data_IF_184801456233
#
_entry.id   IF_184801456233
#
_cell.length_a   1.000
_cell.length_b   1.000
_cell.length_c   1.000
_cell.angle_alpha   90.00
_cell.angle_beta   90.00
_cell.angle_gamma   90.00
#
_symmetry.space_group_name_H-M   'P 1'
#
loop_
_entity.id
_entity.type
_entity.pdbx_description
1 polymer ?
#
# COMPACT_ATOMS: atom_id res chain seq x y z
N UNK A 1 5.67 -12.96 -17.43
CA UNK A 1 6.80 -13.61 -16.41
C UNK A 1 7.55 -12.28 -15.08
N UNK A 2 7.63 -12.93 -14.05
CA UNK A 2 8.54 -12.27 -12.58
C UNK A 2 9.24 -11.66 -13.29
N UNK A 3 10.03 -10.42 -12.85
CA UNK A 3 11.61 -10.22 -13.11
C UNK A 3 12.25 -10.76 -11.96
N UNK A 4 13.76 -10.63 -11.69
CA UNK A 4 14.49 -11.18 -11.08
C UNK A 4 14.05 -10.45 -9.29
N UNK A 5 13.70 -9.31 -9.76
CA UNK A 5 13.38 -8.59 -7.82
C UNK A 5 11.93 -9.18 -8.23
N UNK A 6 11.10 -9.42 -8.48
CA UNK A 6 9.66 -9.66 -7.94
C UNK A 6 10.23 -11.31 -7.64
N UNK A 7 10.87 -12.01 -7.89
CA UNK A 7 11.52 -13.49 -7.66
C UNK A 7 12.15 -13.36 -6.29
N UNK A 8 12.70 -12.27 -5.81
CA UNK A 8 13.59 -11.84 -4.89
C UNK A 8 12.52 -11.15 -3.61
N UNK A 9 11.88 -10.38 -4.18
CA UNK A 9 10.33 -9.99 -3.33
C UNK A 9 9.62 -10.87 -2.54
N UNK A 10 9.17 -12.48 -4.14
CA UNK A 10 8.09 -13.35 -3.53
C UNK A 10 9.17 -14.35 -2.62
N UNK A 11 10.22 -14.40 -2.50
CA UNK A 11 11.25 -15.59 -1.50
C UNK A 11 11.07 -14.73 -0.12
N UNK A 12 10.86 -13.55 -0.30
CA UNK A 12 10.71 -13.19 1.48
C UNK A 12 9.28 -12.78 1.64
N UNK A 13 8.40 -13.41 1.22
CA UNK A 13 6.83 -13.99 1.67
C UNK A 13 7.19 -14.55 3.46
N UNK A 14 5.91 -14.18 3.82
CA UNK A 14 5.37 -14.82 5.03
C UNK A 14 4.64 -15.96 4.86
N UNK A 15 5.63 -17.22 4.84
CA UNK A 15 5.29 -18.67 4.65
C UNK A 15 4.12 -19.37 5.77
N UNK A 16 3.69 -20.45 4.61
CA UNK A 16 2.36 -21.02 5.69
C UNK A 16 0.97 -20.92 4.78
N UNK A 17 0.99 -19.83 4.13
CA UNK A 17 -0.66 -19.61 3.44
C UNK A 17 -0.56 -19.22 2.28
N UNK A 18 -0.82 -19.50 1.26
CA UNK A 18 -1.20 -18.79 -0.66
C UNK A 18 -3.40 -18.74 -0.71
N UNK A 19 -3.64 -17.60 -0.88
CA UNK A 19 -4.89 -17.21 -1.32
C UNK A 19 -4.44 -17.48 -3.00
N UNK A 20 -5.70 -18.33 -3.49
CA UNK A 20 -5.89 -18.61 -4.70
C UNK A 20 -7.18 -18.01 -5.35
N UNK A 21 -7.39 -17.10 -6.02
CA UNK A 21 -8.31 -16.88 -7.08
C UNK A 21 -8.81 -17.07 -8.30
N UNK A 22 -9.78 -17.90 -8.56
CA UNK A 22 -9.73 -17.99 -9.96
C UNK A 22 -10.60 -16.85 -10.71
N UNK A 23 -10.15 -16.06 -11.60
CA UNK A 23 -10.60 -14.75 -12.14
C UNK A 23 -11.77 -14.97 -13.55
N UNK A 24 -13.03 -14.35 -13.54
CA UNK A 24 -13.52 -14.46 -14.51
C UNK A 24 -13.54 -12.54 -15.30
N UNK A 25 -13.66 -12.74 -16.42
CA UNK A 25 -13.86 -11.28 -17.26
C UNK A 25 -15.30 -10.80 -17.16
N UNK A 26 -15.35 -9.95 -16.63
CA UNK A 26 -16.40 -8.97 -16.82
C UNK A 26 -16.62 -7.76 -17.21
N UNK A 27 -15.40 -7.27 -18.03
CA UNK A 27 -15.83 -6.64 -19.00
C UNK A 27 -13.77 -6.44 -20.35
N UNK A 28 -14.22 -6.19 -21.62
CA UNK A 28 -12.98 -6.24 -22.23
C UNK A 28 -12.23 -5.78 -21.46
N UNK A 29 -11.80 -4.58 -20.34
CA UNK A 29 -10.91 -4.61 -19.63
C UNK A 29 -10.48 -4.94 -18.13
N UNK A 30 -11.39 -5.79 -17.50
CA UNK A 30 -11.83 -5.89 -16.48
C UNK A 30 -11.94 -7.38 -15.69
N UNK A 31 -11.32 -8.03 -14.97
CA UNK A 31 -11.57 -9.33 -13.93
C UNK A 31 -11.87 -9.11 -13.02
N UNK A 32 -12.91 -10.52 -12.27
CA UNK A 32 -13.58 -10.00 -10.82
C UNK A 32 -13.34 -11.84 -10.51
N UNK A 33 -12.60 -11.97 -9.62
CA UNK A 33 -12.33 -13.35 -8.66
C UNK A 33 -13.43 -13.90 -8.48
N UNK A 34 -13.99 -14.97 -9.05
CA UNK A 34 -14.94 -15.97 -9.26
C UNK A 34 -15.26 -16.62 -8.01
N UNK A 35 -14.05 -17.39 -7.74
CA UNK A 35 -13.79 -18.37 -6.54
C UNK A 35 -12.63 -18.15 -5.52
N UNK A 36 -12.54 -18.68 -4.68
CA UNK A 36 -11.24 -18.19 -3.69
C UNK A 36 -10.82 -19.54 -3.02
N UNK A 37 -9.40 -20.02 -2.88
CA UNK A 37 -9.51 -21.29 -1.86
C UNK A 37 -8.45 -20.61 -1.32
N UNK A 38 -7.66 -20.83 0.32
CA UNK A 38 -7.01 -20.63 0.89
C UNK A 38 -5.86 -22.14 1.27
N UNK A 39 -4.71 -22.31 1.25
CA UNK A 39 -3.74 -23.16 1.29
C UNK A 39 -3.20 -23.38 2.11
N UNK A 40 -3.13 -24.21 2.56
CA UNK A 40 -1.97 -24.38 4.19
C UNK A 40 -1.45 -25.19 4.54
N UNK A 41 -2.00 -26.42 3.92
CA UNK A 41 -1.24 -27.57 3.72
C UNK A 41 0.19 -27.23 2.88
N UNK A 42 1.25 -28.18 3.86
CA UNK A 42 2.46 -27.95 3.60
C UNK A 42 2.69 -28.07 2.34
N UNK A 43 2.74 -28.84 1.73
CA UNK A 43 3.30 -29.74 0.51
C UNK A 43 2.92 -29.42 -0.79
N UNK A 44 1.45 -28.78 -0.75
CA UNK A 44 0.74 -28.17 -1.92
C UNK A 44 0.98 -26.60 -1.62
N UNK A 45 1.52 -25.91 -0.56
CA UNK A 45 1.73 -24.76 -0.79
C UNK A 45 2.76 -24.58 -1.61
N UNK A 46 4.20 -25.52 -1.29
CA UNK A 46 5.16 -25.35 -2.03
C UNK A 46 5.11 -25.68 -3.11
N UNK A 47 4.83 -26.49 -3.56
CA UNK A 47 4.04 -26.67 -5.19
C UNK A 47 3.03 -25.44 -5.93
N UNK A 48 2.82 -24.68 -5.23
CA UNK A 48 2.03 -23.71 -5.45
C UNK A 48 3.01 -22.56 -5.58
N UNK A 49 3.81 -22.82 -4.68
CA UNK A 49 4.97 -20.80 -4.54
C UNK A 49 5.80 -21.46 -5.63
N UNK A 50 6.39 -22.38 -6.11
CA UNK A 50 6.98 -23.18 -6.77
C UNK A 50 6.75 -22.86 -8.29
N UNK A 51 5.38 -23.16 -8.48
CA UNK A 51 4.95 -22.87 -9.77
C UNK A 51 4.30 -21.22 -9.95
N UNK A 52 4.27 -20.35 -9.10
CA UNK A 52 4.12 -19.21 -9.37
C UNK A 52 5.47 -18.28 -9.48
N UNK A 53 6.61 -18.68 -8.84
CA UNK A 53 8.29 -18.32 -9.17
C UNK A 53 8.18 -18.71 -10.68
N UNK A 54 7.84 -19.69 -10.79
CA UNK A 54 8.35 -20.08 -12.56
C UNK A 54 7.26 -19.58 -13.63
N UNK A 55 6.28 -19.33 -13.24
CA UNK A 55 4.95 -19.28 -14.39
C UNK A 55 4.40 -18.15 -14.25
N UNK A 56 4.46 -17.70 -12.95
CA UNK A 56 3.59 -16.10 -12.44
C UNK A 56 4.29 -14.89 -13.08
N UNK A 57 3.46 -13.88 -13.32
CA UNK A 57 3.72 -12.31 -13.76
C UNK A 57 2.85 -11.16 -13.35
N UNK A 58 3.48 -10.42 -13.32
CA UNK A 58 3.30 -9.15 -12.92
C UNK A 58 3.19 -8.89 -11.40
N UNK A 59 4.15 -9.48 -10.81
CA UNK A 59 4.38 -9.53 -8.66
C UNK A 59 3.88 -8.15 -8.78
N UNK A 60 2.66 -7.67 -8.13
CA UNK A 60 2.44 -6.40 -7.24
C UNK A 60 1.64 -6.64 -5.67
N UNK A 61 1.59 -5.69 -4.85
CA UNK A 61 0.78 -5.78 -3.92
C UNK A 61 -1.17 -5.45 -4.84
N UNK A 62 -1.79 -6.27 -3.77
CA UNK A 62 -2.94 -5.94 -4.20
C UNK A 62 -4.13 -5.82 -3.16
N UNK A 63 -3.92 -6.31 -2.23
CA UNK A 63 -4.96 -6.16 -1.26
C UNK A 63 -4.58 -6.79 0.12
N UNK A 64 -5.10 -6.20 0.97
CA UNK A 64 -4.98 -6.49 2.39
C UNK A 64 -6.27 -6.96 3.36
N UNK A 65 -5.59 -7.97 4.49
CA UNK A 65 -6.86 -8.14 5.26
C UNK A 65 -6.73 -8.26 6.79
N UNK A 66 -7.09 -8.47 7.64
CA UNK A 66 -6.84 -8.27 9.09
C UNK A 66 -5.56 -8.71 9.70
N UNK A 67 -4.65 -9.27 9.03
CA UNK A 67 -3.66 -10.02 8.76
C UNK A 67 -2.77 -9.93 8.65
N UNK A 68 -2.74 -9.86 7.09
CA UNK A 68 -1.35 -9.68 6.12
C UNK A 68 -2.03 -8.60 5.27
N UNK A 69 -0.82 -7.91 4.42
CA UNK A 69 -0.95 -7.08 3.33
C UNK A 69 -0.08 -8.46 1.86
N UNK A 70 -1.13 -8.49 1.37
CA UNK A 70 -0.51 -9.71 0.12
C UNK A 70 -0.36 -9.16 -1.10
N UNK A 71 0.96 -9.72 -1.43
CA UNK A 71 1.34 -9.80 -3.06
C UNK A 71 0.60 -10.67 -3.88
N UNK A 72 0.54 -10.41 -4.93
CA UNK A 72 -0.43 -11.46 -6.10
C UNK A 72 0.50 -11.68 -7.67
N UNK A 73 0.58 -12.60 -7.99
CA UNK A 73 0.79 -12.82 -9.29
C UNK A 73 -0.02 -13.68 -9.90
N UNK A 74 -0.24 -13.39 -11.28
CA UNK A 74 -1.26 -13.91 -12.18
C UNK A 74 -0.25 -15.09 -13.00
N UNK A 75 -1.42 -15.98 -13.31
CA UNK A 75 -0.94 -16.78 -14.27
C UNK A 75 -2.28 -17.25 -15.33
N UNK A 76 -1.85 -16.33 -16.30
CA UNK A 76 -2.84 -16.52 -17.83
C UNK A 76 -2.59 -17.60 -18.74
N UNK A 77 -2.17 -18.63 -18.52
CA UNK A 77 -2.05 -20.12 -18.84
C UNK A 77 -2.39 -20.86 -17.97
N UNK A 78 -4.01 -20.32 -18.11
CA UNK A 78 -5.16 -21.48 -17.26
C UNK A 78 -5.01 -23.09 -17.59
N UNK A 79 -4.73 -23.63 -19.07
CA UNK A 79 -4.70 -24.57 -18.89
C UNK A 79 -3.41 -25.40 -18.58
N UNK A 80 -2.54 -24.77 -18.74
CA UNK A 80 -1.05 -25.06 -17.72
C UNK A 80 -1.57 -25.36 -16.11
N UNK A 81 -1.99 -24.11 -15.90
CA UNK A 81 -2.50 -24.36 -14.31
C UNK A 81 -3.30 -25.49 -14.02
N UNK A 82 -3.57 -25.76 -14.33
CA UNK A 82 -5.16 -26.80 -14.23
C UNK A 82 -4.51 -27.95 -14.37
N UNK A 83 -4.20 -28.31 -15.69
CA UNK A 83 -3.34 -29.66 -15.63
C UNK A 83 -1.98 -29.88 -14.49
N UNK A 84 -1.57 -28.92 -14.30
CA UNK A 84 -0.86 -29.32 -12.73
C UNK A 84 -1.46 -29.48 -11.73
N UNK A 85 -2.46 -28.90 -11.18
CA UNK A 85 -3.59 -29.03 -9.91
C UNK A 85 -4.93 -29.67 -9.64
N UNK A 86 -5.47 -29.84 -10.89
CA UNK A 86 -6.46 -30.04 -11.28
C UNK A 86 -7.13 -31.63 -9.97
N UNK A 87 -6.34 -32.58 -10.04
CA UNK A 87 -6.32 -33.71 -9.01
C UNK A 87 -5.95 -33.17 -7.19
N UNK A 88 -6.17 -31.80 -6.96
CA UNK A 88 -5.76 -31.76 -5.81
C UNK A 88 -7.22 -30.86 -5.54
N UNK A 89 -7.52 -31.84 -4.14
CA UNK A 89 -9.19 -31.64 -3.93
C UNK A 89 -9.59 -30.13 -3.50
N UNK A 90 -8.60 -29.83 -2.67
CA UNK A 90 -8.72 -28.46 -2.10
C UNK A 90 -8.59 -27.33 -3.23
N UNK A 91 -8.36 -27.41 -4.41
CA UNK A 91 -8.46 -26.49 -5.67
C UNK A 91 -9.46 -27.05 -6.42
N UNK A 92 -10.45 -27.64 -6.44
CA UNK A 92 -11.43 -27.89 -7.94
C UNK A 92 -12.61 -26.70 -6.90
N UNK A 93 -12.53 -26.10 -6.59
CA UNK A 93 -13.58 -25.15 -6.50
C UNK A 93 -13.03 -24.03 -7.51
N UNK A 94 -11.79 -24.13 -7.41
CA UNK A 94 -10.96 -22.74 -8.55
C UNK A 94 -11.35 -23.15 -10.06
N UNK A 95 -11.68 -24.99 -10.64
CA UNK A 95 -11.94 -25.17 -11.59
C UNK A 95 -13.27 -25.23 -12.35
N UNK A 96 -14.49 -25.55 -11.16
CA UNK A 96 -15.68 -26.17 -11.15
C UNK A 96 -16.71 -24.79 -10.44
N UNK A 97 -16.60 -23.33 -10.88
CA UNK A 97 -17.37 -22.57 -9.77
C UNK A 97 -18.61 -22.01 -10.77
N UNK A 98 -18.74 -22.61 -11.73
CA UNK A 98 -20.14 -22.17 -12.04
C UNK A 98 -20.72 -20.53 -12.10
N UNK A 99 -19.49 -19.75 -12.79
CA UNK A 99 -19.48 -18.99 -12.79
C UNK A 99 -19.03 -18.39 -14.36
N UNK A 100 -19.05 -19.26 -14.95
CA UNK A 100 -18.18 -18.86 -16.69
C UNK A 100 -17.02 -19.29 -16.82
N UNK A 101 -16.07 -19.21 -17.70
CA UNK A 101 -14.63 -19.19 -17.83
C UNK A 101 -13.68 -18.69 -17.29
N UNK A 102 -12.80 -19.62 -16.40
CA UNK A 102 -11.55 -18.52 -15.67
C UNK A 102 -10.81 -18.51 -16.74
N UNK A 103 -10.36 -16.99 -16.82
CA UNK A 103 -9.19 -16.36 -17.60
C UNK A 103 -8.32 -16.30 -17.44
N UNK A 104 -7.74 -15.89 -15.59
CA UNK A 104 -6.74 -16.19 -15.31
C UNK A 104 -6.34 -16.48 -13.63
N UNK A 105 -5.89 -17.09 -12.85
CA UNK A 105 -5.79 -17.68 -11.59
C UNK A 105 -4.61 -16.19 -11.04
N UNK A 106 -5.32 -16.07 -9.87
CA UNK A 106 -4.16 -14.94 -9.01
C UNK A 106 -3.61 -15.69 -7.87
N UNK A 107 -2.17 -15.43 -7.35
CA UNK A 107 -1.45 -16.02 -6.61
C UNK A 107 -1.33 -15.36 -5.86
N UNK A 108 -2.06 -15.28 -4.47
CA UNK A 108 -1.47 -14.12 -3.65
C UNK A 108 -0.78 -14.59 -1.98
N UNK A 109 0.38 -14.36 -1.92
CA UNK A 109 1.14 -14.84 -0.59
C UNK A 109 0.85 -13.49 0.42
N UNK A 110 0.95 -13.64 1.34
CA UNK A 110 1.55 -13.14 2.97
C UNK A 110 3.03 -12.28 2.48
N UNK A 111 2.80 -10.62 2.20
CA UNK A 111 3.92 -10.28 2.27
C UNK A 111 4.74 -9.68 3.76
N UNK A 112 3.31 -9.22 4.55
CA UNK A 112 3.43 -8.33 5.87
C UNK A 112 2.24 -8.72 6.46
N UNK A 113 2.93 -8.93 8.09
CA UNK A 113 1.93 -8.68 8.69
C UNK A 113 1.44 -7.38 8.93
N UNK A 114 -0.39 -7.23 9.39
CA UNK A 114 -0.96 -5.48 9.65
C UNK A 114 -0.54 -5.61 10.95
N UNK A 115 -0.31 -6.19 12.22
CA UNK A 115 0.22 -6.49 13.50
C UNK A 115 1.63 -5.76 13.24
N UNK A 116 2.68 -6.75 12.56
CA UNK A 116 3.60 -6.62 12.75
C UNK A 116 4.11 -5.05 13.20
N UNK A 117 3.51 -4.12 12.55
CA UNK A 117 4.02 -2.28 12.84
C UNK A 117 2.99 -0.98 12.93
N UNK A 118 1.59 -1.67 12.08
CA UNK A 118 0.77 -0.51 11.92
C UNK A 118 0.03 0.12 13.22
N UNK A 119 -0.58 -0.39 13.80
CA UNK A 119 -1.59 0.46 14.88
C UNK A 119 -0.57 0.83 15.83
N UNK A 120 0.40 0.58 16.79
CA UNK A 120 1.19 1.25 17.42
C UNK A 120 1.31 1.84 16.96
N UNK A 121 2.31 1.88 15.82
CA UNK A 121 3.50 2.81 15.67
C UNK A 121 2.88 3.91 14.88
N UNK A 122 1.40 3.90 14.24
CA UNK A 122 0.24 4.89 14.01
C UNK A 122 0.38 5.63 15.02
N UNK A 123 -0.14 5.15 15.98
CA UNK A 123 -1.22 5.61 17.30
C UNK A 123 0.52 6.64 17.75
N UNK A 124 1.21 6.04 18.14
CA UNK A 124 2.72 6.89 18.97
C UNK A 124 3.15 7.66 18.13
N UNK A 125 2.97 7.53 16.48
CA UNK A 125 3.42 8.76 15.63
C UNK A 125 2.72 9.82 15.63
N UNK A 126 1.20 9.44 15.48
CA UNK A 126 -0.06 10.52 15.89
C UNK A 126 -0.15 11.16 17.21
N UNK A 127 0.87 10.67 18.23
CA UNK A 127 1.13 10.93 19.21
C UNK A 127 1.96 11.70 19.79
N UNK A 128 3.15 11.58 18.93
CA UNK A 128 4.10 12.59 18.51
C UNK A 128 3.71 13.71 18.25
N UNK A 129 3.41 13.49 16.75
CA UNK A 129 3.18 15.03 15.62
C UNK A 129 2.17 15.84 16.25
N UNK A 130 1.16 15.02 17.21
CA UNK A 130 0.15 16.00 17.64
C UNK A 130 0.67 17.16 18.87
N UNK A 131 1.87 16.59 19.79
CA UNK A 131 2.31 17.49 20.87
C UNK A 131 3.35 18.29 19.98
N UNK A 132 3.73 18.02 18.79
CA UNK A 132 4.32 18.93 18.32
C UNK A 132 4.07 19.73 17.39
N UNK A 133 2.94 19.72 16.63
CA UNK A 133 1.97 20.32 15.68
C UNK A 133 2.09 21.88 16.26
N UNK A 134 1.83 22.01 18.15
CA UNK A 134 1.27 22.93 18.83
C UNK A 134 2.56 23.72 18.88
N UNK A 135 3.68 23.26 19.09
CA UNK A 135 4.96 24.09 19.41
C UNK A 135 5.12 24.74 18.11
N UNK A 136 4.34 24.62 16.62
CA UNK A 136 4.37 25.04 16.01
C UNK A 136 4.52 26.52 15.15
N UNK A 137 5.41 27.51 15.03
CA UNK A 137 4.84 29.49 15.39
C UNK A 137 3.98 29.60 14.41
N UNK A 138 3.12 30.37 14.59
CA UNK A 138 2.30 31.01 13.75
C UNK A 138 2.88 31.55 12.03
N UNK A 139 3.93 32.09 12.17
CA UNK A 139 4.55 32.33 10.88
C UNK A 139 4.90 31.25 10.31
N UNK A 140 5.26 30.05 10.77
CA UNK A 140 5.28 28.89 9.91
C UNK A 140 4.08 27.89 8.90
N UNK A 141 2.96 28.06 10.39
CA UNK A 141 1.74 27.60 10.14
C UNK A 141 0.95 28.05 9.17
N UNK A 142 1.27 29.86 8.47
CA UNK A 142 0.79 30.53 7.92
C UNK A 142 1.48 30.64 6.11
N UNK A 143 2.39 29.55 6.09
CA UNK A 143 3.20 29.36 5.05
C UNK A 143 2.70 27.95 4.72
N UNK A 144 2.69 26.80 5.87
CA UNK A 144 1.52 25.59 5.31
C UNK A 144 0.17 25.95 5.19
N UNK A 145 -0.20 26.76 5.30
CA UNK A 145 -2.34 26.97 5.27
C UNK A 145 -1.82 27.71 3.59
N UNK A 146 -0.85 28.54 3.31
CA UNK A 146 -0.38 29.10 1.81
C UNK A 146 -0.52 28.19 1.09
N UNK A 147 0.13 27.25 1.32
CA UNK A 147 0.80 26.18 -0.01
C UNK A 147 -0.54 24.93 0.31
N UNK A 148 -1.25 24.74 0.89
CA UNK A 148 -2.01 23.73 0.96
C UNK A 148 -3.36 24.65 0.01
N UNK A 149 -3.47 25.60 0.28
CA UNK A 149 -4.50 26.48 -0.83
C UNK A 149 -3.96 27.10 -1.71
N UNK A 150 -2.94 27.11 -2.39
CA UNK A 150 -2.04 27.26 -3.68
C UNK A 150 -1.11 25.97 -4.15
N UNK A 151 -0.60 25.40 -3.62
CA UNK A 151 0.20 24.15 -3.92
C UNK A 151 -0.83 23.46 -5.00
N UNK A 152 0.21 22.44 -5.71
CA UNK A 152 -0.17 21.56 -6.53
C UNK A 152 -0.79 20.50 -6.04
N UNK A 153 -1.70 19.70 -6.10
CA UNK A 153 -2.15 18.13 -5.43
C UNK A 153 -1.62 16.80 -6.09
N UNK A 154 -2.16 15.53 -5.29
CA UNK A 154 -1.44 14.41 -5.65
C UNK A 154 -2.54 14.06 -6.19
N UNK A 155 -3.13 14.02 -7.62
CA UNK A 155 -4.49 13.18 -8.17
C UNK A 155 -4.53 12.21 -8.56
N UNK A 156 -5.44 11.39 -8.75
CA UNK A 156 -5.76 10.53 -9.33
C UNK A 156 -7.18 10.17 -9.30
N UNK A 157 -8.30 10.70 -10.15
CA UNK A 157 -9.45 11.01 -10.08
C UNK A 157 -9.99 11.49 -11.32
N UNK A 158 -10.91 11.42 -12.33
CA UNK A 158 -11.32 11.30 -13.35
C UNK A 158 -12.93 11.49 -13.65
N UNK A 159 -13.47 12.23 -13.80
CA UNK A 159 -15.40 12.12 -14.15
C UNK A 159 -15.15 11.28 -14.89
N UNK A 160 -16.32 9.88 -14.81
CA UNK A 160 -16.38 8.66 -15.74
C UNK A 160 -17.45 10.02 -17.17
N UNK A 161 -18.16 10.61 -16.68
CA UNK A 161 -19.15 10.63 -17.85
C UNK A 161 -18.76 12.27 -18.93
N UNK A 162 -18.03 13.08 -17.52
CA UNK A 162 -17.00 14.15 -18.81
C UNK A 162 -15.81 13.62 -19.36
N UNK A 163 -15.03 12.76 -18.67
CA UNK A 163 -13.50 12.67 -18.70
C UNK A 163 -12.53 13.65 -18.46
N UNK A 164 -13.29 14.89 -18.21
CA UNK A 164 -13.20 15.82 -17.03
C UNK A 164 -12.21 15.24 -15.83
N UNK A 165 -10.68 16.01 -15.60
CA UNK A 165 -10.45 15.76 -14.08
C UNK A 165 -10.51 16.68 -13.19
N UNK A 166 -11.80 15.88 -12.04
CA UNK A 166 -12.36 15.87 -11.05
C UNK A 166 -12.13 15.80 -9.72
N UNK A 167 -12.29 16.66 -8.71
CA UNK A 167 -11.43 16.75 -7.94
C UNK A 167 -12.92 16.41 -6.85
N UNK A 168 -13.33 15.13 -6.47
CA UNK A 168 -15.04 15.23 -5.50
C UNK A 168 -14.63 15.46 -4.16
N UNK A 169 -13.28 15.46 -3.97
CA UNK A 169 -13.18 15.74 -2.18
C UNK A 169 -12.05 16.66 -2.35
N UNK A 170 -12.44 18.42 -2.83
CA UNK A 170 -11.49 19.05 -2.36
C UNK A 170 -11.15 19.96 -0.57
N UNK A 171 -10.36 19.24 0.03
CA UNK A 171 -10.16 18.87 1.38
C UNK A 171 -9.04 20.44 2.07
N UNK A 172 -8.68 21.09 1.16
CA UNK A 172 -7.79 21.82 1.06
C UNK A 172 -8.21 22.85 2.27
N UNK A 173 -9.32 23.23 2.91
CA UNK A 173 -9.83 24.02 3.72
C UNK A 173 -10.20 23.21 5.13
N UNK A 174 -9.53 22.24 5.03
CA UNK A 174 -9.39 21.71 6.38
C UNK A 174 -8.64 21.89 7.45
N UNK A 175 -7.38 22.18 6.57
CA UNK A 175 -6.27 23.16 7.48
C UNK A 175 -6.74 24.33 8.31
N UNK A 176 -7.86 25.03 7.76
CA UNK A 176 -8.70 25.95 8.49
C UNK A 176 -9.70 26.08 9.47
N UNK A 177 -10.74 24.41 8.73
CA UNK A 177 -11.63 24.28 10.11
C UNK A 177 -11.03 23.29 11.29
N UNK A 178 -10.12 22.38 11.02
CA UNK A 178 -9.61 21.60 12.16
C UNK A 178 -8.64 22.22 13.11
N UNK A 179 -8.35 21.82 14.39
CA UNK A 179 -7.32 21.83 15.48
C UNK A 179 -6.26 21.50 14.46
N UNK A 180 -5.05 22.14 14.94
CA UNK A 180 -3.80 21.57 14.58
C UNK A 180 -3.68 20.10 15.00
N UNK A 181 -3.55 19.37 15.86
CA UNK A 181 -3.73 18.49 15.88
C UNK A 181 -4.62 17.50 15.18
N UNK A 182 -5.95 17.85 15.16
CA UNK A 182 -7.02 16.87 14.19
C UNK A 182 -6.14 16.94 13.00
N UNK A 183 -6.21 17.81 12.61
CA UNK A 183 -5.62 17.99 10.78
C UNK A 183 -4.59 17.02 10.88
N UNK A 184 -3.23 17.19 11.42
CA UNK A 184 -2.24 15.96 11.14
C UNK A 184 -2.63 15.07 11.56
N UNK A 185 -3.67 14.46 12.31
CA UNK A 185 -4.20 13.05 12.33
C UNK A 185 -5.10 12.65 11.59
N UNK A 186 -5.54 13.48 10.60
CA UNK A 186 -6.56 12.97 9.88
C UNK A 186 -5.49 12.80 8.57
N UNK A 187 -4.54 13.78 8.20
CA UNK A 187 -3.46 13.91 6.88
C UNK A 187 -2.50 12.69 7.38
N UNK A 188 -2.74 12.05 8.11
CA UNK A 188 -1.29 10.98 8.29
C UNK A 188 -1.89 9.77 7.61
N UNK A 189 -0.96 9.30 6.93
CA UNK A 189 -0.99 7.87 5.98
C UNK A 189 0.29 6.97 5.82
N UNK A 190 0.07 5.93 5.34
CA UNK A 190 1.24 4.61 5.93
C UNK A 190 1.51 3.86 4.01
N UNK A 191 2.27 3.80 3.75
CA UNK A 191 2.85 2.91 2.82
C UNK A 191 3.97 2.30 3.12
N UNK A 192 4.80 1.85 1.83
CA UNK A 192 6.07 1.44 1.96
C UNK A 192 6.77 2.10 0.84
N UNK A 193 7.98 2.68 1.48
CA UNK A 193 8.85 2.86 0.48
C UNK A 193 10.20 2.92 0.86
N UNK A 194 11.10 2.79 -0.30
CA UNK A 194 12.60 2.09 -0.35
C UNK A 194 13.36 3.36 -0.06
N UNK A 195 14.47 2.99 0.30
CA UNK A 195 15.11 4.16 0.85
C UNK A 195 15.39 5.44 -0.12
N UNK A 196 15.94 4.94 -1.35
CA UNK A 196 15.83 6.07 -2.28
C UNK A 196 14.60 7.52 -2.48
N UNK A 197 13.54 6.84 -1.86
CA UNK A 197 12.50 7.51 -1.88
C UNK A 197 11.99 8.45 -0.70
N UNK A 198 12.87 7.89 0.75
CA UNK A 198 12.82 8.59 1.96
C UNK A 198 14.32 9.16 2.41
N UNK A 199 15.62 8.76 1.51
CA UNK A 199 16.93 9.80 1.47
C UNK A 199 16.41 11.43 1.25
N UNK A 200 15.61 11.77 0.29
CA UNK A 200 15.23 13.27 0.49
C UNK A 200 14.77 13.71 1.22
N UNK A 201 13.86 12.85 2.32
CA UNK A 201 12.98 13.34 3.30
C UNK A 201 13.67 14.27 4.16
N UNK A 202 14.93 13.65 4.36
CA UNK A 202 16.02 13.79 5.59
C UNK A 202 16.82 15.30 5.42
N UNK A 203 16.72 15.85 4.07
CA UNK A 203 17.10 17.21 4.11
C UNK A 203 16.44 17.93 4.82
N UNK A 204 17.67 19.10 5.86
CA UNK A 204 16.35 19.73 6.49
C UNK A 204 15.45 19.54 7.94
N UNK A 205 15.77 17.83 7.93
CA UNK A 205 14.54 17.30 8.97
C UNK A 205 15.41 17.26 10.76
N UNK A 206 14.34 17.35 11.42
CA UNK A 206 14.58 17.22 12.56
C UNK A 206 14.01 16.43 13.69
N UNK A 207 14.36 15.85 14.63
CA UNK A 207 14.52 14.82 15.34
C UNK A 207 13.31 15.41 16.31
N UNK A 208 11.91 14.61 16.62
CA UNK A 208 11.08 15.66 17.48
C UNK A 208 10.36 13.76 17.77
N UNK A 209 11.22 12.87 17.89
CA UNK A 209 10.65 11.61 18.94
C UNK A 209 11.40 10.21 18.47
N UNK A 210 11.08 9.07 19.22
CA UNK A 210 11.41 7.73 18.59
C UNK A 210 10.37 6.60 18.96
N UNK A 211 10.45 5.84 18.34
CA UNK A 211 9.29 4.61 18.12
C UNK A 211 10.27 3.02 17.61
N UNK A 212 10.72 2.46 18.72
CA UNK A 212 11.35 1.48 18.61
C UNK A 212 12.46 1.38 18.19
N UNK A 213 12.90 2.62 18.65
CA UNK A 213 14.36 2.51 17.84
C UNK A 213 14.70 3.41 16.38
N UNK A 214 13.39 3.63 16.03
CA UNK A 214 13.38 5.07 14.83
C UNK A 214 12.66 5.57 15.22
N UNK A 215 13.41 6.90 14.06
CA UNK A 215 13.25 8.39 14.54
C UNK A 215 11.74 9.17 13.78
N UNK A 216 11.10 9.63 14.48
CA UNK A 216 10.11 10.41 13.96
C UNK A 216 10.66 11.91 13.75
N UNK A 217 10.44 12.16 12.43
CA UNK A 217 10.87 13.56 11.81
C UNK A 217 10.11 14.48 11.83
N UNK A 218 10.34 15.86 11.77
CA UNK A 218 9.65 17.11 11.53
C UNK A 218 11.29 17.36 10.06
N UNK A 219 10.15 18.14 9.19
CA UNK A 219 10.63 18.56 8.38
C UNK A 219 9.99 20.41 8.10
N UNK A 220 10.35 21.52 7.82
CA UNK A 220 9.92 22.56 7.41
C UNK A 220 9.20 22.91 6.56
N UNK A 221 9.54 22.05 5.68
CA UNK A 221 8.83 21.76 4.17
C UNK A 221 7.41 21.44 4.24
N UNK A 222 6.99 21.34 5.25
CA UNK A 222 5.43 20.65 5.61
C UNK A 222 5.20 19.30 5.78
N UNK A 223 6.09 18.36 6.29
CA UNK A 223 5.62 17.27 6.92
C UNK A 223 5.86 16.63 7.80
N UNK A 224 5.65 15.35 8.57
CA UNK A 224 6.60 14.63 9.25
C UNK A 224 6.46 13.41 8.76
N UNK A 225 7.76 12.31 8.99
CA UNK A 225 7.80 11.28 8.59
C UNK A 225 8.37 10.28 10.11
N UNK A 226 8.11 8.77 9.37
CA UNK A 226 9.14 7.62 10.43
C UNK A 226 9.09 7.14 9.07
N UNK A 227 10.18 6.38 9.07
CA UNK A 227 10.77 5.29 8.26
C UNK A 227 11.61 3.89 8.72
N UNK A 228 11.24 2.75 8.95
CA UNK A 228 11.65 1.29 9.56
C UNK A 228 12.52 1.18 8.09
N UNK A 229 13.74 1.70 8.28
CA UNK A 229 14.39 1.05 7.37
C UNK A 229 14.58 -0.73 6.97
N UNK A 230 13.96 -1.39 8.23
CA UNK A 230 14.29 -2.59 8.34
C UNK A 230 12.94 -3.20 7.50
N UNK A 231 11.74 -2.66 7.31
CA UNK A 231 10.91 -3.25 6.84
C UNK A 231 10.23 -1.89 5.58
N UNK A 232 10.90 -1.29 5.42
CA UNK A 232 10.61 0.22 4.35
C UNK A 232 9.21 0.55 5.06
N UNK A 233 8.73 0.57 6.09
CA UNK A 233 6.92 1.06 6.32
C UNK A 233 7.56 2.41 6.43
N UNK A 234 6.57 3.40 5.57
CA UNK A 234 6.93 4.42 5.97
C UNK A 234 5.50 5.51 6.71
N UNK A 235 5.55 6.07 7.49
CA UNK A 235 4.62 6.59 8.08
C UNK A 235 4.44 8.52 7.93
N UNK A 236 3.79 9.03 6.74
CA UNK A 236 3.91 10.31 6.79
C UNK A 236 2.61 11.21 7.01
N UNK A 237 2.94 12.80 7.36
CA UNK A 237 1.77 13.52 7.48
C UNK A 237 2.32 14.79 7.13
N UNK A 238 1.25 15.34 5.80
CA UNK A 238 1.51 16.34 5.17
C UNK A 238 0.48 17.39 5.65
N UNK A 239 1.64 18.26 5.87
CA UNK A 239 1.31 20.00 6.84
C UNK A 239 1.08 20.82 5.51
N UNK A 240 0.89 20.60 4.41
CA UNK A 240 0.43 21.29 3.11
C UNK A 240 -0.61 20.35 2.22
N UNK A 241 -1.52 19.48 3.26
CA UNK A 241 -2.19 18.52 2.65
C UNK A 241 -3.40 19.56 1.90
N UNK A 242 -4.13 19.11 0.64
CA UNK A 242 -3.58 18.02 -0.31
C UNK A 242 -2.30 17.93 -1.28
N UNK A 243 -1.52 19.43 -0.97
CA UNK A 243 -0.68 20.09 -1.97
C UNK A 243 0.78 19.17 -1.13
N UNK A 244 1.44 19.25 -2.16
CA UNK A 244 2.79 18.28 -1.93
C UNK A 244 3.36 19.58 -1.24
N UNK A 245 4.25 18.93 -0.06
CA UNK A 245 5.18 19.69 0.70
C UNK A 245 5.93 20.49 -0.02
N UNK A 246 6.82 21.37 0.21
CA UNK A 246 7.79 22.05 -0.50
C UNK A 246 8.93 21.59 -0.98
N UNK A 247 9.07 21.54 -1.92
CA UNK A 247 10.61 20.99 -2.53
C UNK A 247 10.28 19.61 -2.73
N UNK A 248 9.44 19.13 -3.28
CA UNK A 248 8.67 17.62 -3.15
C UNK A 248 9.74 17.32 -4.69
N UNK A 249 9.35 17.93 -5.84
CA UNK A 249 9.41 17.88 -7.48
C UNK A 249 11.06 18.47 -7.32
N UNK A 250 11.77 18.73 -6.51
CA UNK A 250 12.74 19.77 -7.09
C UNK A 250 14.10 19.05 -6.72
#
# INVERSE_FOLDING_TARGET
>A
MMTKNDKERFNKRISGEVQISADIRVSDLMTEGAAYVTITESSLYERVCQYALQHGEDLQGMFKDEKYEYMSCFVRDVAAFRSNFESEELLKPLFNHDKGDTVEFVISVPEKRVEDYGDIVRKEFVDIIQKHVITINNKLWKKFVKQAMTGTTLYIGFDINTGAMVDPEDERDTILKSSRQEFVRTTTFDSFQPYYYVERLYSGAKEIGNINGFNVWFNERGFYFYWNEKTEFLIESWLTFPAYPYGWFK
#
